data_IF_436332502145
#
_entry.id   IF_436332502145
#
_cell.length_a   1.000
_cell.length_b   1.000
_cell.length_c   1.000
_cell.angle_alpha   90.00
_cell.angle_beta   90.00
_cell.angle_gamma   90.00
#
_symmetry.space_group_name_H-M   'P 1'
#
loop_
_entity.id
_entity.type
_entity.pdbx_description
1 polymer ?
#
# COMPACT_ATOMS: atom_id res chain seq x y z
N UNK A 1 0.17 10.43 17.98
CA UNK A 1 -1.15 10.19 17.74
C UNK A 1 -0.49 10.39 16.26
N UNK A 2 -0.47 9.80 15.43
CA UNK A 2 -0.18 10.27 13.57
C UNK A 2 -1.35 10.10 13.13
N UNK A 3 -2.18 11.36 12.72
CA UNK A 3 -3.39 11.66 12.28
C UNK A 3 -3.04 10.54 10.86
N UNK A 4 -4.35 9.55 10.72
CA UNK A 4 -4.32 8.70 9.66
C UNK A 4 -4.55 9.44 7.99
N UNK A 5 -4.93 10.42 8.66
CA UNK A 5 -4.83 11.50 6.55
C UNK A 5 -4.13 12.37 6.47
N UNK A 6 -2.98 12.11 7.78
CA UNK A 6 -1.51 13.15 7.24
C UNK A 6 -0.79 12.23 5.99
N UNK A 7 -0.18 13.68 5.58
CA UNK A 7 0.80 13.38 3.91
C UNK A 7 1.49 12.11 4.57
N UNK A 8 2.16 11.86 5.59
CA UNK A 8 3.34 10.92 5.76
C UNK A 8 2.59 9.59 6.13
N UNK A 9 1.38 9.75 6.71
CA UNK A 9 0.63 8.62 7.43
C UNK A 9 0.29 7.94 5.90
N UNK A 10 -0.18 8.63 5.05
CA UNK A 10 -0.97 8.32 3.55
C UNK A 10 0.24 7.52 2.42
N UNK A 11 1.41 8.66 2.49
CA UNK A 11 2.39 7.92 1.75
C UNK A 11 3.00 6.52 2.26
N UNK A 12 3.14 6.22 4.02
CA UNK A 12 3.92 5.04 4.60
C UNK A 12 2.53 3.76 4.10
N UNK A 13 0.96 4.14 4.30
CA UNK A 13 0.08 3.21 4.00
C UNK A 13 0.36 2.61 2.65
N UNK A 14 0.25 3.81 1.89
CA UNK A 14 0.31 3.19 0.37
C UNK A 14 1.83 2.76 -0.05
N UNK A 15 2.42 3.13 0.12
CA UNK A 15 3.74 2.10 -0.20
C UNK A 15 4.19 0.71 0.51
N UNK A 16 3.40 0.74 2.09
CA UNK A 16 3.16 -0.32 2.57
C UNK A 16 2.11 -1.46 2.12
N UNK A 17 1.35 -0.61 1.14
CA UNK A 17 0.02 -1.64 0.32
C UNK A 17 1.28 -2.09 -1.02
N UNK A 18 1.83 -1.16 -1.61
CA UNK A 18 2.28 -1.45 -2.85
C UNK A 18 3.83 -2.22 -2.67
N UNK A 19 4.24 -2.38 -1.53
CA UNK A 19 5.21 -3.11 -1.33
C UNK A 19 5.09 -4.69 -0.47
N UNK A 20 3.77 -4.82 -0.16
CA UNK A 20 3.68 -5.96 -0.03
C UNK A 20 2.71 -6.95 -0.83
N UNK A 21 2.85 -6.49 -2.24
CA UNK A 21 1.97 -7.12 -3.49
C UNK A 21 2.57 -8.61 -3.74
N UNK A 22 4.44 -8.47 -2.80
CA UNK A 22 4.48 -9.81 -3.25
C UNK A 22 3.67 -11.14 -2.34
N UNK A 23 2.77 -11.21 -1.28
CA UNK A 23 1.95 -11.31 -0.65
C UNK A 23 0.83 -11.36 -1.07
N UNK A 24 -0.39 -12.49 -1.10
CA UNK A 24 -1.53 -12.44 -0.79
C UNK A 24 -2.51 -11.54 -0.24
N UNK A 25 -2.32 -11.60 1.03
CA UNK A 25 -2.62 -10.04 2.12
C UNK A 25 -2.21 -8.89 1.42
N UNK A 26 -0.97 -8.52 0.84
CA UNK A 26 -0.52 -7.11 0.02
C UNK A 26 -1.47 -7.21 -1.29
N UNK A 27 -1.52 -8.21 -2.29
CA UNK A 27 -2.19 -7.63 -3.22
C UNK A 27 -3.74 -7.39 -2.78
N UNK A 28 -4.23 -8.16 -1.80
CA UNK A 28 -5.79 -7.78 -1.31
C UNK A 28 -5.70 -6.62 -0.56
N UNK A 29 -5.05 -5.96 0.00
CA UNK A 29 -4.64 -4.71 0.48
C UNK A 29 -4.56 -3.55 -0.37
N UNK A 30 -3.41 -3.02 -1.50
CA UNK A 30 -3.48 -3.01 -3.07
C UNK A 30 -4.62 -2.89 -3.21
N UNK A 31 -5.38 -3.74 -3.90
CA UNK A 31 -6.56 -3.92 -4.63
C UNK A 31 -7.59 -3.38 -4.09
N UNK A 32 -8.02 -3.64 -2.26
CA UNK A 32 -8.67 -2.73 -1.81
C UNK A 32 -8.71 -1.03 -1.78
N UNK A 33 -7.32 -0.65 -1.90
CA UNK A 33 -7.21 0.55 -1.78
C UNK A 33 -7.22 1.22 -2.97
N UNK A 34 -6.63 0.32 -4.27
CA UNK A 34 -6.88 1.28 -5.76
C UNK A 34 -8.19 1.06 -5.96
N UNK A 35 -9.17 0.30 -5.72
CA UNK A 35 -10.67 0.21 -6.08
C UNK A 35 -11.37 1.18 -4.69
N UNK A 36 -11.13 1.57 -3.68
CA UNK A 36 -11.63 2.95 -2.79
C UNK A 36 -11.81 3.93 -3.53
N UNK A 37 -10.07 4.75 -4.17
CA UNK A 37 -9.69 5.05 -4.77
C UNK A 37 -10.61 5.67 -6.50
N UNK A 38 -10.51 4.52 -6.87
CA UNK A 38 -11.10 4.46 -7.93
C UNK A 38 -12.85 4.63 -8.05
N UNK A 39 -13.50 4.34 -6.87
CA UNK A 39 -15.13 4.37 -6.59
C UNK A 39 -14.51 6.30 -6.24
N UNK A 40 -13.96 6.41 -5.62
CA UNK A 40 -14.52 8.17 -4.87
C UNK A 40 -14.13 9.19 -6.27
N UNK A 41 -12.87 8.69 -7.33
CA UNK A 41 -12.77 9.38 -8.48
C UNK A 41 -13.83 9.80 -9.49
N UNK A 42 -14.12 8.13 -9.73
CA UNK A 42 -15.37 7.80 -10.53
C UNK A 42 -16.55 9.16 -9.85
N UNK A 43 -16.72 9.20 -8.49
CA UNK A 43 -18.03 9.79 -8.11
C UNK A 43 -17.63 11.26 -8.30
N UNK A 44 -16.71 11.47 -8.12
CA UNK A 44 -16.01 13.23 -8.76
C UNK A 44 -16.01 13.81 -9.73
N UNK A 45 -16.32 12.69 -10.85
CA UNK A 45 -16.50 13.58 -12.44
C UNK A 45 -15.46 13.81 -12.71
N UNK A 46 -14.18 14.33 -11.79
CA UNK A 46 -12.66 14.41 -12.01
C UNK A 46 -11.91 13.88 -13.01
N UNK A 47 -12.10 13.87 -14.41
CA UNK A 47 -11.64 12.87 -15.50
C UNK A 47 -10.39 12.85 -15.22
N UNK A 48 -9.39 13.33 -15.21
CA UNK A 48 -8.28 13.20 -14.33
C UNK A 48 -7.60 12.57 -13.57
N UNK A 49 -7.84 12.57 -12.41
CA UNK A 49 -7.61 11.99 -11.48
C UNK A 49 -7.90 10.19 -11.79
N UNK A 50 -9.04 9.90 -12.54
CA UNK A 50 -9.06 8.93 -13.22
C UNK A 50 -8.55 7.80 -14.22
N UNK A 51 -7.36 8.94 -14.62
CA UNK A 51 -6.30 8.52 -15.68
C UNK A 51 -5.24 8.13 -15.43
N UNK A 52 -4.99 7.81 -13.68
CA UNK A 52 -3.84 7.42 -13.34
C UNK A 52 -3.92 6.02 -13.21
N UNK A 53 -5.41 5.34 -13.83
CA UNK A 53 -5.35 3.72 -13.28
C UNK A 53 -4.87 3.26 -14.95
N UNK A 54 -4.70 1.87 -15.12
CA UNK A 54 -4.00 1.15 -14.06
C UNK A 54 -2.85 1.90 -13.14
N UNK A 55 -2.94 0.99 -11.55
CA UNK A 55 -1.49 1.38 -11.20
C UNK A 55 -0.73 0.57 -10.82
N UNK A 56 0.53 0.58 -10.91
CA UNK A 56 1.80 0.03 -11.19
C UNK A 56 1.87 0.06 -9.46
N UNK A 57 1.85 -1.27 -8.78
CA UNK A 57 2.39 -1.10 -7.14
C UNK A 57 4.13 -1.25 -6.98
N UNK A 58 4.58 -1.38 -8.42
CA UNK A 58 6.05 -1.13 -8.54
C UNK A 58 6.70 0.02 -9.08
N UNK A 59 5.97 0.95 -9.08
CA UNK A 59 6.27 2.33 -9.95
C UNK A 59 6.71 3.28 -8.75
N UNK A 60 7.16 3.83 -8.27
CA UNK A 60 7.65 4.31 -7.24
C UNK A 60 6.97 5.91 -7.65
N UNK A 61 7.01 6.59 -9.06
CA UNK A 61 6.34 7.90 -9.10
C UNK A 61 4.13 7.58 -9.06
N UNK A 62 4.00 6.49 -9.66
CA UNK A 62 2.71 6.21 -9.04
C UNK A 62 2.17 5.82 -7.76
N UNK A 63 3.01 5.57 -7.17
CA UNK A 63 2.74 5.20 -5.69
C UNK A 63 2.64 6.24 -5.18
N UNK A 64 3.40 7.19 -5.41
CA UNK A 64 3.46 9.34 -5.08
C UNK A 64 2.36 9.41 -5.96
N UNK A 65 2.32 9.88 -6.76
CA UNK A 65 1.24 10.41 -7.33
C UNK A 65 -0.20 9.65 -6.64
N UNK A 66 -0.29 8.16 -6.55
CA UNK A 66 -1.77 7.97 -5.48
C UNK A 66 -1.81 8.87 -4.39
N UNK A 67 -0.29 8.68 -3.69
CA UNK A 67 -0.56 9.47 -2.35
C UNK A 67 -0.91 10.77 -2.05
N UNK A 68 -0.57 11.51 -2.99
CA UNK A 68 -0.82 12.71 -3.50
C UNK A 68 -2.18 13.04 -3.54
N UNK A 69 -2.99 12.58 -4.38
CA UNK A 69 -4.14 12.69 -4.91
C UNK A 69 -4.61 12.12 -3.84
N UNK A 70 -5.08 10.91 -2.97
CA UNK A 70 -5.65 10.57 -1.89
C UNK A 70 -5.46 11.82 -0.32
N UNK A 71 -4.13 12.24 -0.55
CA UNK A 71 -4.13 12.90 0.72
C UNK A 71 -4.43 15.10 -0.08
N UNK A 72 -5.03 15.09 -1.40
CA UNK A 72 -6.16 15.97 -1.71
C UNK A 72 -7.26 15.88 -1.60
N UNK A 73 -7.79 14.68 -1.75
CA UNK A 73 -8.89 14.54 -1.70
C UNK A 73 -9.77 14.27 -0.32
N UNK A 74 -9.07 13.30 1.19
CA UNK A 74 -9.27 13.78 1.92
C UNK A 74 -9.75 15.12 2.61
N UNK A 75 -9.11 16.09 1.85
CA UNK A 75 -9.45 17.49 2.66
C UNK A 75 -10.72 18.02 1.65
N UNK A 76 -10.94 17.41 0.66
CA UNK A 76 -12.07 17.72 -0.17
C UNK A 76 -13.46 17.16 -0.01
N UNK A 77 -13.54 16.06 0.63
CA UNK A 77 -14.77 15.04 0.93
C UNK A 77 -14.21 14.34 2.02
N UNK A 78 -14.61 14.82 3.36
CA UNK A 78 -15.34 14.20 4.26
C UNK A 78 -15.80 12.77 4.50
N UNK A 79 -16.35 12.29 3.46
CA UNK A 79 -16.89 10.69 3.41
C UNK A 79 -15.66 9.82 3.28
N UNK A 80 -14.63 10.52 2.21
CA UNK A 80 -13.80 9.91 2.14
C UNK A 80 -12.71 9.68 2.52
N UNK A 81 -12.50 10.89 3.99
CA UNK A 81 -11.72 10.85 5.13
C UNK A 81 -11.94 9.70 5.72
N UNK A 82 -13.41 9.41 6.12
CA UNK A 82 -13.44 8.74 7.38
C UNK A 82 -13.68 6.92 6.34
N UNK A 83 -14.01 7.29 5.16
CA UNK A 83 -13.78 5.69 3.96
C UNK A 83 -12.23 4.67 4.30
N UNK A 84 -11.54 6.21 4.23
CA UNK A 84 -10.03 5.85 4.15
C UNK A 84 -9.02 5.64 5.96
N UNK A 85 -9.99 6.04 6.44
CA UNK A 85 -9.37 6.18 7.99
C UNK A 85 -10.00 4.44 8.54
N UNK A 86 -10.79 3.90 8.28
CA UNK A 86 -11.52 2.83 8.59
C UNK A 86 -10.38 1.55 7.48
N UNK A 87 -10.23 2.21 6.21
CA UNK A 87 -9.58 1.61 5.36
C UNK A 87 -8.07 1.13 5.89
N UNK A 88 -7.14 2.09 6.33
CA UNK A 88 -6.05 2.34 6.96
C UNK A 88 -6.20 1.79 8.29
N UNK A 89 -6.90 1.49 9.32
CA UNK A 89 -6.98 1.12 10.35
C UNK A 89 -7.41 -0.88 10.16
N UNK A 90 -7.68 -0.96 9.27
CA UNK A 90 -8.34 -2.25 8.80
C UNK A 90 -6.75 -3.20 8.32
N UNK A 91 -6.08 -2.28 7.21
CA UNK A 91 -4.78 -3.06 6.74
C UNK A 91 -4.10 -2.65 7.79
N UNK A 92 -3.48 -1.94 8.53
CA UNK A 92 -2.89 -1.90 9.78
C UNK A 92 -3.29 -3.19 10.65
N UNK A 93 -4.11 -3.51 11.16
CA UNK A 93 -4.54 -4.49 11.93
C UNK A 93 -4.17 -6.17 11.36
N UNK A 94 -4.37 -5.85 9.71
CA UNK A 94 -3.68 -7.09 8.71
C UNK A 94 -2.49 -7.32 9.07
N UNK A 95 -1.65 -6.14 8.66
CA UNK A 95 -0.35 -6.12 8.92
C UNK A 95 0.86 -6.43 10.24
N UNK A 96 -0.05 -6.11 11.37
CA UNK A 96 0.05 -6.85 12.80
C UNK A 96 -0.28 -7.71 13.23
N UNK A 97 -1.50 -8.37 12.21
CA UNK A 97 -1.56 -9.75 12.89
C UNK A 97 -0.26 -10.46 11.52
N UNK A 98 -0.20 -10.13 10.56
CA UNK A 98 1.10 -10.96 9.53
C UNK A 98 2.24 -10.47 10.38
N UNK A 99 2.38 -9.99 11.21
CA UNK A 99 3.81 -9.58 12.15
C UNK A 99 3.73 -10.69 13.26
N UNK A 100 2.61 -11.39 13.61
CA UNK A 100 2.60 -12.65 14.82
C UNK A 100 2.41 -13.63 13.60
N UNK A 101 2.24 -13.41 12.95
CA UNK A 101 2.48 -14.83 11.82
C UNK A 101 3.78 -15.34 11.15
N UNK A 102 4.15 -16.30 11.40
CA UNK A 102 4.90 -17.23 11.19
C UNK A 102 4.86 -17.30 9.41
N UNK A 103 6.35 -16.74 9.09
CA UNK A 103 6.17 -17.02 7.33
C UNK A 103 6.12 -18.39 6.76
N UNK A 104 4.89 -17.99 6.57
CA UNK A 104 4.43 -19.34 6.10
C UNK A 104 4.68 -18.97 4.32
N UNK A 105 5.72 -19.21 4.35
CA UNK A 105 6.44 -19.45 2.60
C UNK A 105 5.51 -20.58 1.53
N UNK A 106 4.42 -20.36 1.35
CA UNK A 106 3.72 -21.09 0.64
C UNK A 106 4.20 -20.85 -1.13
N UNK A 107 5.43 -21.32 -0.95
CA UNK A 107 5.68 -21.23 -2.52
C UNK A 107 7.16 -22.14 -2.68
N UNK A 108 6.73 -23.33 -3.53
CA UNK A 108 7.68 -24.61 -3.72
C UNK A 108 9.19 -24.06 -3.73
N UNK A 109 9.94 -23.50 -3.20
CA UNK A 109 11.34 -22.96 -3.32
C UNK A 109 11.92 -23.76 -1.89
N UNK A 110 12.06 -25.35 -2.28
CA UNK A 110 13.39 -26.10 -1.56
C UNK A 110 14.81 -25.28 -1.70
N UNK A 111 15.03 -24.76 -0.61
CA UNK A 111 16.54 -23.83 -0.35
C UNK A 111 16.88 -24.81 1.11
N UNK A 112 17.73 -25.49 0.68
CA UNK A 112 18.45 -26.33 1.56
C UNK A 112 19.12 -25.99 2.53
N UNK A 113 19.35 -24.54 2.50
CA UNK A 113 19.88 -23.58 3.33
C UNK A 113 19.56 -22.18 2.93
N UNK A 114 18.32 -21.66 4.27
CA UNK A 114 18.49 -20.37 4.00
C UNK A 114 19.64 -19.56 5.24
N UNK A 115 20.12 -18.70 4.05
CA UNK A 115 21.53 -17.91 5.13
C UNK A 115 20.60 -16.55 4.38
N UNK A 116 20.43 -15.94 6.25
CA UNK A 116 19.93 -15.00 6.68
C UNK A 116 21.19 -13.57 7.09
N UNK A 117 21.18 -12.58 6.22
CA UNK A 117 22.68 -12.25 6.11
C UNK A 117 21.66 -10.17 6.04
N UNK A 118 21.38 -9.18 7.15
CA UNK A 118 21.09 -7.77 7.06
C UNK A 118 22.37 -6.90 6.46
N UNK A 119 23.44 -7.38 5.97
CA UNK A 119 24.30 -6.48 5.20
C UNK A 119 25.41 -7.36 4.65
N UNK A 120 25.58 -6.95 3.46
CA UNK A 120 26.14 -8.00 2.69
C UNK A 120 27.21 -6.92 1.76
N UNK A 121 28.22 -6.22 1.62
CA UNK A 121 29.34 -5.47 0.98
C UNK A 121 30.03 -6.57 0.55
N UNK A 122 30.23 -6.70 -0.84
CA UNK A 122 30.93 -7.26 -2.17
C UNK A 122 32.42 -6.28 -2.56
N UNK A 123 33.46 -6.88 -1.62
CA UNK A 123 34.35 -6.07 -3.16
C UNK A 123 34.77 -7.49 -3.60
N UNK A 124 35.48 -7.33 -5.32
CA UNK A 124 35.50 -7.93 -5.93
C UNK A 124 37.28 -7.86 -5.66
N UNK A 125 37.90 -9.06 -5.98
CA UNK A 125 39.56 -9.29 -6.33
C UNK A 125 40.04 -9.29 -7.79
#
# INVERSE_FOLDING_TARGET
MIDPVSLSAITAAVSAAAGSVGTEAGRQAWGSLTDLARRTFRRADDGEDTALLPLDPQDDEQVQALSALIFGRVYQDPQFADEYRQWAERAAAVSVDNSRVTNTISGRARVRNAYQGRDITVRPE
#
